data_IF_825302159185
#
_entry.id   IF_825302159185
#
_cell.length_a   1.000
_cell.length_b   1.000
_cell.length_c   1.000
_cell.angle_alpha   90.00
_cell.angle_beta   90.00
_cell.angle_gamma   90.00
#
_symmetry.space_group_name_H-M   'P 1'
#
loop_
_entity.id
_entity.type
_entity.pdbx_description
1 polymer ?
#
# COMPACT_ATOMS: atom_id res chain seq x y z
N UNK A 1 -4.95 9.27 -16.58
CA UNK A 1 -4.99 10.29 -16.98
C UNK A 1 -6.20 10.78 -15.74
N UNK A 2 -7.11 11.92 -15.84
CA UNK A 2 -8.05 12.20 -14.54
C UNK A 2 -9.23 11.64 -15.23
N UNK A 3 -9.55 11.41 -16.69
CA UNK A 3 -10.67 10.60 -16.80
C UNK A 3 -10.72 8.90 -16.39
N UNK A 4 -9.53 8.49 -16.38
CA UNK A 4 -9.06 7.17 -16.24
C UNK A 4 -9.29 6.55 -14.80
N UNK A 5 -8.58 7.85 -13.79
CA UNK A 5 -8.75 7.81 -12.42
C UNK A 5 -10.19 7.73 -11.92
N UNK A 6 -11.32 8.65 -12.48
CA UNK A 6 -12.61 8.94 -12.55
C UNK A 6 -13.59 7.61 -12.80
N UNK A 7 -13.17 6.90 -13.85
CA UNK A 7 -13.66 6.07 -14.09
C UNK A 7 -13.09 4.84 -13.50
N UNK A 8 -11.80 4.46 -12.81
CA UNK A 8 -11.71 3.44 -11.83
C UNK A 8 -12.30 3.92 -10.38
N UNK A 9 -12.41 5.09 -10.06
CA UNK A 9 -12.94 5.16 -9.13
C UNK A 9 -14.45 4.95 -8.90
N UNK A 10 -15.07 4.91 -9.78
CA UNK A 10 -16.48 4.26 -10.04
C UNK A 10 -16.78 2.69 -10.13
N UNK A 11 -15.85 2.80 -10.31
CA UNK A 11 -15.64 0.97 -10.88
C UNK A 11 -15.43 0.76 -9.12
N UNK A 12 -14.21 0.87 -8.54
CA UNK A 12 -14.10 0.57 -7.45
C UNK A 12 -15.14 0.66 -6.52
N UNK A 13 -15.67 2.16 -6.67
CA UNK A 13 -16.54 2.36 -5.70
C UNK A 13 -17.56 1.37 -5.39
N UNK A 14 -18.41 1.07 -6.74
CA UNK A 14 -19.53 0.03 -6.81
C UNK A 14 -19.20 -1.59 -6.14
N UNK A 15 -17.50 -1.80 -6.43
CA UNK A 15 -17.42 -3.31 -6.30
C UNK A 15 -16.35 -3.07 -4.56
N UNK A 16 -16.86 -1.90 -4.11
CA UNK A 16 -16.20 -1.97 -2.66
C UNK A 16 -16.48 -1.77 -1.89
N UNK A 17 -17.58 -0.56 -2.06
CA UNK A 17 -18.42 -0.18 -1.00
C UNK A 17 -20.16 0.12 -1.40
N UNK A 18 -20.49 -1.46 -0.95
CA UNK A 18 -21.20 -1.74 -1.16
C UNK A 18 -22.34 -1.87 -0.28
N UNK A 19 -22.09 -1.61 1.06
CA UNK A 19 -23.25 -1.55 1.89
C UNK A 19 -23.64 -0.33 2.44
N UNK A 20 -25.06 -0.14 3.01
CA UNK A 20 -25.18 1.35 3.39
C UNK A 20 -25.77 0.81 4.98
N UNK A 21 -25.14 1.26 5.84
CA UNK A 21 -26.37 1.77 7.22
C UNK A 21 -26.83 2.82 7.26
N UNK A 22 -28.31 2.35 8.34
CA UNK A 22 -29.25 3.22 9.00
C UNK A 22 -29.30 2.78 10.45
N UNK A 23 -28.84 4.09 11.42
CA UNK A 23 -28.80 3.74 12.60
C UNK A 23 -29.40 5.18 13.51
N UNK A 24 -30.02 5.19 14.67
CA UNK A 24 -30.14 5.95 15.67
C UNK A 24 -29.30 6.25 16.80
N UNK A 25 -28.93 7.30 17.00
CA UNK A 25 -28.28 7.89 17.99
C UNK A 25 -28.47 8.62 18.79
N UNK A 26 -28.07 8.74 20.13
CA UNK A 26 -28.65 10.37 21.10
C UNK A 26 -27.96 11.38 20.56
N UNK A 27 -28.26 12.77 21.19
CA UNK A 27 -27.34 13.74 21.19
C UNK A 27 -25.73 13.89 20.92
N UNK A 28 -25.29 12.55 21.06
CA UNK A 28 -23.85 12.37 20.95
C UNK A 28 -23.66 12.30 19.23
N UNK A 29 -24.27 11.47 18.33
CA UNK A 29 -25.04 11.79 17.24
C UNK A 29 -23.89 13.09 16.16
N UNK A 30 -24.83 14.36 17.09
CA UNK A 30 -24.05 15.35 16.72
C UNK A 30 -22.71 15.98 16.76
N UNK A 31 -22.15 15.17 16.98
CA UNK A 31 -20.47 15.08 17.08
C UNK A 31 -19.81 15.13 15.12
N UNK A 32 -20.90 14.42 14.78
CA UNK A 32 -20.87 13.96 13.20
C UNK A 32 -21.01 15.23 12.39
N UNK A 33 -20.72 15.23 11.25
CA UNK A 33 -21.22 15.82 10.12
C UNK A 33 -21.07 14.72 8.83
N UNK A 34 -21.82 15.21 7.70
CA UNK A 34 -21.85 14.58 6.19
C UNK A 34 -20.77 14.67 6.12
N UNK A 35 -19.76 13.61 5.11
CA UNK A 35 -18.46 13.45 5.05
C UNK A 35 -17.75 12.60 5.83
N UNK A 36 -17.95 12.18 7.27
CA UNK A 36 -17.21 11.47 8.24
C UNK A 36 -17.24 10.33 8.32
N UNK A 37 -16.01 10.13 8.24
CA UNK A 37 -15.60 8.39 8.64
C UNK A 37 -16.06 7.80 10.07
N UNK A 38 -17.13 7.22 9.97
CA UNK A 38 -17.64 6.30 11.29
C UNK A 38 -17.00 5.42 11.20
N UNK A 39 -16.54 4.71 12.60
CA UNK A 39 -16.38 3.08 12.77
C UNK A 39 -18.19 2.50 13.62
N UNK A 40 -18.06 1.80 12.97
CA UNK A 40 -19.60 1.13 13.28
C UNK A 40 -19.21 -0.28 13.76
N UNK A 41 -19.81 -0.77 14.85
CA UNK A 41 -19.43 -1.71 15.69
C UNK A 41 -21.21 -2.34 15.73
N UNK A 42 -21.38 -2.51 14.59
CA UNK A 42 -22.90 -3.60 14.31
C UNK A 42 -22.92 -5.17 15.10
N UNK A 43 -23.29 -5.23 16.21
CA UNK A 43 -23.55 -6.83 17.32
C UNK A 43 -23.80 -7.98 15.73
N UNK A 44 -25.14 -7.65 15.16
CA UNK A 44 -25.76 -8.16 14.37
C UNK A 44 -25.16 -9.01 13.21
N UNK A 45 -24.72 -7.78 12.62
CA UNK A 45 -23.28 -7.76 11.77
C UNK A 45 -22.34 -8.69 11.66
N UNK A 46 -21.98 -8.88 13.03
CA UNK A 46 -20.70 -9.60 13.44
C UNK A 46 -21.03 -10.92 14.24
N UNK A 47 -22.30 -11.20 14.91
CA UNK A 47 -22.63 -12.12 15.35
C UNK A 47 -22.20 -12.41 16.86
N UNK A 48 -21.99 -11.43 17.45
CA UNK A 48 -21.18 -11.00 18.39
C UNK A 48 -21.53 -9.92 18.99
N UNK A 49 -21.42 -9.35 20.68
CA UNK A 49 -21.39 -8.36 21.71
C UNK A 49 -20.45 -7.46 20.72
N UNK A 50 -19.73 -6.82 20.27
CA UNK A 50 -19.02 -5.68 19.94
C UNK A 50 -19.34 -4.33 19.82
N UNK A 51 -20.58 -3.51 20.83
CA UNK A 51 -20.31 -2.36 21.47
C UNK A 51 -22.29 -2.57 22.07
N UNK A 52 -22.09 -1.44 22.77
CA UNK A 52 -23.05 -0.79 23.57
C UNK A 52 -22.71 0.20 24.71
N UNK A 53 -23.56 0.55 25.64
CA UNK A 53 -23.37 1.35 27.02
C UNK A 53 -22.43 0.67 28.22
N UNK A 54 -21.91 1.78 28.95
CA UNK A 54 -20.91 1.49 30.20
C UNK A 54 -22.65 1.84 31.44
N UNK A 55 -23.06 0.68 32.07
CA UNK A 55 -24.24 0.57 32.95
C UNK A 55 -23.58 1.23 34.58
N UNK A 56 -22.66 1.02 34.44
CA UNK A 56 -21.58 1.49 36.00
C UNK A 56 -20.16 0.75 35.60
N UNK A 57 -19.47 1.63 36.66
CA UNK A 57 -17.93 2.06 36.56
C UNK A 57 -17.17 1.56 38.09
N UNK A 58 -16.21 1.12 38.65
CA UNK A 58 -15.25 1.00 39.24
C UNK A 58 -13.97 1.67 39.07
N UNK A 59 -13.40 3.00 39.63
CA UNK A 59 -12.72 3.58 39.10
C UNK A 59 -11.22 2.92 40.02
N UNK A 60 -10.99 2.24 41.39
CA UNK A 60 -10.10 2.30 42.20
C UNK A 60 -9.63 0.46 41.94
N UNK A 61 -10.67 -0.34 40.65
CA UNK A 61 -10.44 -1.60 40.52
C UNK A 61 -10.15 -1.08 38.89
N UNK A 62 -10.42 -0.41 38.16
CA UNK A 62 -10.58 -0.21 36.85
C UNK A 62 -11.60 -1.06 36.02
N UNK A 63 -12.36 -1.06 36.66
CA UNK A 63 -13.49 -1.88 36.38
C UNK A 63 -14.38 -1.45 35.46
N UNK A 64 -15.44 -1.82 34.47
CA UNK A 64 -16.64 -1.36 34.09
C UNK A 64 -17.32 -2.68 33.87
N UNK A 65 -18.71 -1.82 34.27
CA UNK A 65 -20.27 -3.00 34.03
C UNK A 65 -20.41 -2.43 32.83
N UNK A 66 -20.71 -3.76 31.63
CA UNK A 66 -21.34 -3.05 30.25
C UNK A 66 -22.86 -3.64 30.57
N UNK A 67 -23.23 -2.87 29.20
CA UNK A 67 -24.98 -3.58 29.13
C UNK A 67 -25.41 -4.64 28.72
N UNK A 68 -24.33 -5.80 28.59
CA UNK A 68 -24.38 -6.83 27.75
C UNK A 68 -23.15 -7.58 28.06
N UNK A 69 -22.86 -9.01 28.10
CA UNK A 69 -22.32 -10.11 28.17
C UNK A 69 -21.31 -9.70 26.73
N UNK A 70 -19.90 -9.98 26.81
CA UNK A 70 -19.28 -9.86 25.79
C UNK A 70 -18.55 -11.16 26.13
N UNK A 71 -17.72 -11.64 24.75
CA UNK A 71 -16.87 -12.70 24.61
C UNK A 71 -15.22 -12.37 24.40
N UNK A 72 -14.36 -12.37 24.77
CA UNK A 72 -13.51 -12.36 24.62
C UNK A 72 -12.38 -13.67 24.41
N UNK A 73 -11.39 -13.68 23.16
CA UNK A 73 -10.82 -14.39 22.37
C UNK A 73 -9.78 -14.85 23.05
N UNK A 74 -9.68 -16.72 22.97
CA UNK A 74 -8.62 -17.39 24.10
C UNK A 74 -7.36 -16.31 23.77
N UNK A 75 -6.81 -16.44 22.78
CA UNK A 75 -5.35 -15.51 22.18
C UNK A 75 -5.38 -14.35 21.63
N UNK A 76 -4.60 -12.88 22.07
CA UNK A 76 -4.48 -11.97 21.11
C UNK A 76 -5.05 -10.84 22.20
N UNK A 77 -4.93 -9.46 21.36
CA UNK A 77 -5.19 -8.83 23.15
C UNK A 77 -6.72 -7.79 22.48
N UNK A 78 -7.22 -8.05 23.46
CA UNK A 78 -8.73 -7.52 23.21
C UNK A 78 -8.70 -5.68 23.29
N UNK A 79 -9.10 -4.87 22.72
CA UNK A 79 -9.67 -3.48 23.53
C UNK A 79 -10.20 -3.18 23.42
N UNK A 80 -10.69 -2.20 24.26
CA UNK A 80 -12.24 -1.24 23.90
C UNK A 80 -11.78 0.25 24.03
N UNK A 81 -12.55 0.81 23.02
CA UNK A 81 -13.44 1.91 22.57
C UNK A 81 -13.97 2.55 23.01
N UNK A 82 -13.81 3.45 24.48
CA UNK A 82 -14.36 4.11 25.26
C UNK A 82 -15.05 6.00 24.43
N UNK A 83 -15.93 5.92 24.39
CA UNK A 83 -16.26 7.38 23.96
C UNK A 83 -16.97 8.35 25.32
N UNK A 84 -16.67 9.19 25.91
CA UNK A 84 -17.21 10.09 27.22
C UNK A 84 -18.23 10.89 26.40
N UNK A 85 -18.23 11.91 27.46
CA UNK A 85 -19.12 12.74 27.15
C UNK A 85 -18.49 14.18 26.23
N UNK A 86 -17.69 14.13 26.47
CA UNK A 86 -16.15 14.98 25.20
C UNK A 86 -16.20 14.62 24.31
N UNK A 87 -17.06 13.43 23.74
CA UNK A 87 -16.79 12.73 22.46
C UNK A 87 -15.57 12.35 22.08
N UNK A 88 -14.43 12.62 23.18
CA UNK A 88 -13.37 12.44 22.60
C UNK A 88 -12.91 10.23 23.27
N UNK A 89 -12.52 9.70 21.48
CA UNK A 89 -12.88 8.63 21.70
C UNK A 89 -11.27 8.13 22.57
N UNK A 90 -11.91 7.28 23.53
CA UNK A 90 -10.14 6.32 24.21
C UNK A 90 -10.23 4.64 23.91
N UNK A 91 -9.03 4.25 23.90
CA UNK A 91 -8.98 3.27 23.22
C UNK A 91 -7.57 2.44 24.37
N UNK A 92 -8.56 1.82 25.11
CA UNK A 92 -7.44 0.68 25.95
C UNK A 92 -7.38 -1.14 25.59
N UNK A 93 -6.56 -1.35 25.90
CA UNK A 93 -6.42 -3.06 26.39
C UNK A 93 -7.12 -3.55 27.60
N UNK A 94 -7.93 -4.54 27.21
CA UNK A 94 -8.57 -5.15 28.35
C UNK A 94 -7.66 -6.24 29.09
N UNK A 95 -7.47 -5.84 30.21
CA UNK A 95 -6.84 -6.61 31.35
C UNK A 95 -6.94 -8.13 31.84
N UNK A 96 -8.41 -8.22 32.11
CA UNK A 96 -9.30 -9.23 32.34
C UNK A 96 -10.70 -8.99 32.50
N UNK A 97 -11.69 -10.06 32.03
CA UNK A 97 -12.56 -10.43 32.51
C UNK A 97 -13.48 -10.79 33.64
N UNK A 98 -13.69 -10.35 35.25
CA UNK A 98 -14.16 -11.23 35.72
C UNK A 98 -15.60 -11.83 36.09
N UNK A 99 -16.58 -10.85 34.86
CA UNK A 99 -17.27 -11.65 35.09
C UNK A 99 -18.01 -11.26 33.16
N UNK A 100 -19.05 -12.20 32.76
CA UNK A 100 -19.19 -12.38 31.17
C UNK A 100 -19.63 -10.66 31.01
N UNK A 101 -19.86 -9.65 31.87
CA UNK A 101 -20.44 -8.13 31.44
C UNK A 101 -19.50 -7.44 32.10
N UNK A 102 -18.50 -7.85 32.84
CA UNK A 102 -17.53 -7.08 33.48
C UNK A 102 -15.77 -7.24 32.88
N UNK A 103 -15.19 -6.02 32.66
CA UNK A 103 -13.92 -6.20 32.12
C UNK A 103 -13.04 -5.21 32.98
N UNK A 104 -11.78 -5.71 33.12
CA UNK A 104 -10.59 -4.73 33.69
C UNK A 104 -9.95 -4.14 33.08
N UNK A 105 -9.55 -2.76 32.58
CA UNK A 105 -9.08 -2.13 32.20
C UNK A 105 -7.84 -1.75 32.20
N UNK A 106 -6.41 -2.06 31.39
CA UNK A 106 -5.31 -1.66 31.76
C UNK A 106 -5.10 -0.36 32.12
N UNK A 107 -5.67 0.44 31.26
CA UNK A 107 -5.90 2.40 31.67
C UNK A 107 -7.58 2.79 31.73
N UNK A 108 -7.56 3.19 32.78
CA UNK A 108 -9.26 3.77 32.59
C UNK A 108 -9.38 5.53 32.43
N UNK A 109 -10.36 5.61 31.69
CA UNK A 109 -10.21 7.10 31.01
C UNK A 109 -10.90 7.75 32.27
N UNK A 110 -10.55 9.45 32.48
CA UNK A 110 -10.79 10.46 33.20
C UNK A 110 -11.83 10.62 33.08
N UNK A 111 -12.26 11.00 31.63
CA UNK A 111 -13.84 11.16 30.98
C UNK A 111 -14.78 9.96 30.97
N UNK A 112 -14.56 8.69 31.70
CA UNK A 112 -15.77 7.69 31.36
C UNK A 112 -16.84 7.69 32.29
N UNK A 113 -17.67 7.73 32.17
CA UNK A 113 -19.16 7.57 33.12
C UNK A 113 -20.13 6.66 32.81
N UNK A 114 -21.19 6.53 33.52
CA UNK A 114 -22.63 5.74 33.09
C UNK A 114 -22.89 6.44 31.71
N UNK A 115 -23.08 5.27 31.15
CA UNK A 115 -24.04 5.79 29.56
C UNK A 115 -22.69 6.24 28.24
N UNK A 116 -21.78 6.36 28.92
CA UNK A 116 -20.46 6.18 27.99
C UNK A 116 -20.57 5.28 27.30
N UNK A 117 -20.18 5.28 26.00
CA UNK A 117 -20.38 4.41 25.10
C UNK A 117 -18.74 3.47 24.44
N UNK A 118 -19.51 1.91 24.11
CA UNK A 118 -18.19 1.34 24.49
C UNK A 118 -18.15 0.48 23.05
N UNK A 119 -17.21 0.55 22.21
CA UNK A 119 -16.76 -0.96 21.41
C UNK A 119 -15.24 -1.47 21.34
N UNK A 120 -15.93 -3.22 21.23
CA UNK A 120 -14.82 -3.91 21.15
C UNK A 120 -14.13 -4.49 19.89
N UNK A 121 -12.92 -4.09 19.96
CA UNK A 121 -11.93 -4.68 19.12
C UNK A 121 -11.36 -6.05 19.26
N UNK A 122 -11.52 -6.75 18.63
CA UNK A 122 -10.96 -8.39 18.90
C UNK A 122 -10.18 -8.22 17.12
N UNK A 123 -8.90 -9.06 17.46
CA UNK A 123 -7.95 -9.65 16.08
C UNK A 123 -8.67 -9.80 15.38
N UNK A 124 -9.92 -11.10 15.60
CA UNK A 124 -10.60 -10.94 14.42
C UNK A 124 -11.74 -10.61 13.89
N UNK A 125 -11.66 -9.02 14.57
CA UNK A 125 -13.07 -8.32 13.75
C UNK A 125 -12.34 -7.38 12.56
N UNK A 126 -12.40 -7.57 11.32
CA UNK A 126 -12.27 -6.51 10.45
C UNK A 126 -13.14 -4.97 10.74
N UNK A 127 -12.23 -4.33 10.77
CA UNK A 127 -13.17 -2.89 11.25
C UNK A 127 -14.02 -2.26 10.20
N UNK A 128 -15.15 -2.12 10.06
CA UNK A 128 -16.08 -1.27 9.11
C UNK A 128 -16.28 0.17 9.36
N UNK A 129 -15.70 0.40 8.54
CA UNK A 129 -15.88 2.15 8.19
C UNK A 129 -16.91 2.31 7.28
N UNK A 130 -17.57 3.45 7.78
CA UNK A 130 -18.61 4.32 6.67
C UNK A 130 -18.47 5.54 6.86
N UNK A 131 -19.03 6.41 5.25
CA UNK A 131 -18.86 7.75 5.46
C UNK A 131 -20.21 7.93 5.91
N UNK A 132 -20.61 8.69 6.52
CA UNK A 132 -21.68 9.77 6.56
C UNK A 132 -22.24 10.13 5.33
N UNK A 133 -23.53 9.96 5.05
CA UNK A 133 -24.28 10.29 4.08
C UNK A 133 -25.19 11.91 4.29
N UNK A 134 -25.52 11.26 5.46
CA UNK A 134 -27.14 12.02 6.01
C UNK A 134 -27.07 12.06 7.66
N UNK A 135 -27.39 13.03 8.48
CA UNK A 135 -27.85 13.45 9.69
C UNK A 135 -29.19 13.68 10.06
N UNK A 136 -29.82 13.38 10.52
CA UNK A 136 -31.64 13.92 10.47
C UNK A 136 -31.66 13.64 11.83
N UNK A 137 -32.23 15.09 12.24
CA UNK A 137 -33.01 14.57 13.62
C UNK A 137 -34.57 14.54 13.48
N UNK A 138 -34.99 13.51 14.89
CA UNK A 138 -36.08 12.59 15.08
C UNK A 138 -36.76 13.87 16.39
N UNK A 139 -38.38 13.69 16.14
CA UNK A 139 -39.21 14.46 17.19
C UNK A 139 -38.82 14.08 18.40
N UNK A 140 -37.92 12.60 18.94
CA UNK A 140 -37.58 12.40 19.82
C UNK A 140 -36.58 12.83 20.87
N UNK A 141 -36.02 13.75 20.13
CA UNK A 141 -34.41 13.70 20.66
C UNK A 141 -33.16 12.93 19.81
N UNK A 142 -33.99 12.28 19.17
CA UNK A 142 -32.79 11.06 18.47
C UNK A 142 -32.19 11.46 17.50
N UNK A 143 -31.52 11.06 16.56
CA UNK A 143 -30.86 11.54 15.66
C UNK A 143 -30.73 10.52 14.83
N UNK A 144 -31.01 10.25 13.39
CA UNK A 144 -30.75 9.38 12.40
C UNK A 144 -29.77 9.25 11.70
N UNK A 145 -28.76 8.71 11.22
CA UNK A 145 -27.75 8.62 10.73
C UNK A 145 -27.25 7.43 9.52
N UNK A 146 -27.51 8.14 8.22
CA UNK A 146 -27.35 7.21 6.91
C UNK A 146 -26.04 7.21 6.29
N UNK A 147 -25.51 6.16 6.29
CA UNK A 147 -23.87 6.30 6.06
C UNK A 147 -23.39 4.98 4.85
N UNK A 148 -22.31 5.51 3.70
CA UNK A 148 -22.34 4.40 3.23
C UNK A 148 -20.70 3.65 3.34
N UNK A 149 -20.74 1.83 3.00
CA UNK A 149 -19.10 1.82 3.21
C UNK A 149 -18.33 2.44 2.95
N UNK A 150 -17.10 2.77 3.70
CA UNK A 150 -15.98 3.07 3.46
C UNK A 150 -14.95 2.07 3.57
N UNK A 151 -14.28 2.13 2.37
CA UNK A 151 -12.43 1.20 2.06
C UNK A 151 -11.76 2.24 1.66
N UNK A 152 -10.75 2.56 2.59
CA UNK A 152 -9.97 3.73 2.55
C UNK A 152 -8.68 3.09 1.19
N UNK A 153 -8.76 1.65 1.46
CA UNK A 153 -7.50 1.19 0.25
C UNK A 153 -8.37 1.31 -0.81
N UNK A 154 -9.63 1.69 -1.38
CA UNK A 154 -9.41 2.27 -2.64
C UNK A 154 -8.86 3.28 -3.45
N UNK A 155 -8.14 4.31 -2.58
CA UNK A 155 -7.27 5.48 -2.83
C UNK A 155 -6.36 5.20 -3.81
N UNK A 156 -5.75 4.11 -2.78
CA UNK A 156 -4.75 3.74 -3.43
C UNK A 156 -4.93 3.07 -4.70
N UNK A 157 -5.74 1.86 -5.04
CA UNK A 157 -6.46 1.52 -6.10
C UNK A 157 -6.03 2.38 -7.61
N UNK A 158 -6.88 3.25 -6.95
CA UNK A 158 -7.29 4.29 -7.91
C UNK A 158 -6.08 4.94 -8.27
N UNK A 159 -5.12 5.67 -7.48
CA UNK A 159 -3.80 6.25 -7.93
C UNK A 159 -3.19 5.60 -8.39
N UNK A 160 -2.73 4.08 -8.08
CA UNK A 160 -1.74 3.43 -8.66
C UNK A 160 -2.17 2.54 -9.98
N UNK A 161 -3.61 2.46 -9.93
CA UNK A 161 -3.64 2.32 -11.62
C UNK A 161 -3.45 2.86 -12.76
N UNK A 162 -3.59 4.37 -12.48
CA UNK A 162 -2.89 5.49 -13.21
C UNK A 162 -1.71 5.10 -14.04
N UNK A 163 -1.63 3.97 -14.84
CA UNK A 163 0.08 4.34 -16.00
C UNK A 163 -0.15 4.51 -16.90
N UNK A 164 0.64 5.63 -17.16
CA UNK A 164 0.24 6.61 -18.47
C UNK A 164 1.38 6.05 -19.65
N UNK A 165 0.95 4.67 -20.17
CA UNK A 165 1.88 5.09 -21.34
C UNK A 165 2.29 6.24 -21.53
N UNK A 166 4.00 6.62 -22.01
CA UNK A 166 4.27 7.73 -22.69
C UNK A 166 3.85 7.48 -23.90
N UNK A 167 2.83 8.51 -24.62
CA UNK A 167 2.72 8.73 -25.89
C UNK A 167 3.54 8.45 -26.52
N UNK A 168 3.85 7.85 -27.53
CA UNK A 168 4.89 7.64 -28.73
C UNK A 168 5.18 8.83 -28.99
N UNK A 169 6.01 9.82 -28.40
CA UNK A 169 6.63 11.32 -29.25
C UNK A 169 6.00 11.28 -31.02
N UNK A 170 5.79 12.32 -31.42
CA UNK A 170 5.58 12.69 -32.81
C UNK A 170 6.74 12.10 -33.29
N UNK A 171 6.30 11.21 -34.20
CA UNK A 171 7.55 10.27 -35.29
C UNK A 171 8.05 10.86 -36.25
N UNK A 172 9.15 11.86 -35.35
CA UNK A 172 10.26 12.36 -36.11
C UNK A 172 11.66 12.17 -35.59
N UNK A 173 11.36 11.42 -34.45
CA UNK A 173 12.39 10.80 -33.27
C UNK A 173 12.66 9.02 -33.97
N UNK A 174 13.93 8.79 -34.38
CA UNK A 174 14.16 7.38 -34.25
C UNK A 174 14.81 7.18 -33.05
N UNK A 175 13.73 6.00 -32.42
CA UNK A 175 14.02 5.45 -31.19
C UNK A 175 15.03 4.49 -31.34
N UNK A 176 16.30 4.53 -30.54
CA UNK A 176 16.87 3.53 -30.56
C UNK A 176 16.42 2.24 -30.01
N UNK A 177 16.55 0.76 -31.09
CA UNK A 177 15.88 -0.22 -30.31
C UNK A 177 16.63 -0.77 -29.10
N UNK A 178 15.99 -1.54 -28.59
CA UNK A 178 15.91 -2.85 -27.21
C UNK A 178 17.02 -3.45 -28.21
N UNK A 179 18.47 -3.57 -27.19
CA UNK A 179 19.39 -4.98 -27.35
C UNK A 179 18.82 -5.84 -26.36
N UNK A 180 18.94 -7.31 -27.41
CA UNK A 180 18.20 -8.54 -26.91
C UNK A 180 19.36 -9.79 -27.79
N UNK A 181 19.33 -10.98 -26.85
CA UNK A 181 20.11 -11.80 -26.79
C UNK A 181 21.72 -11.65 -26.98
N UNK A 182 22.07 -10.81 -26.03
CA UNK A 182 23.59 -10.46 -25.66
C UNK A 182 23.87 -11.88 -24.93
N UNK A 183 24.81 -12.42 -25.71
CA UNK A 183 25.88 -13.40 -25.28
C UNK A 183 27.43 -12.92 -25.39
N UNK A 184 28.41 -13.66 -24.75
CA UNK A 184 29.53 -13.72 -24.77
C UNK A 184 29.83 -14.76 -24.81
N UNK A 185 30.90 -14.83 -25.52
CA UNK A 185 31.92 -16.04 -25.91
C UNK A 185 33.47 -16.04 -25.55
N UNK A 186 34.11 -16.44 -24.53
CA UNK A 186 35.35 -15.97 -23.80
C UNK A 186 36.36 -17.04 -24.55
N UNK A 187 37.64 -16.86 -24.81
CA UNK A 187 38.45 -17.56 -25.05
C UNK A 187 39.77 -17.24 -24.17
N UNK A 188 40.27 -18.41 -23.92
CA UNK A 188 41.48 -18.52 -22.86
C UNK A 188 42.82 -18.69 -23.82
N UNK A 189 42.90 -18.63 -24.76
CA UNK A 189 44.34 -19.56 -25.44
C UNK A 189 45.31 -18.61 -24.89
N UNK A 190 45.43 -17.55 -24.14
CA UNK A 190 46.91 -17.10 -23.21
C UNK A 190 46.21 -16.28 -21.70
N UNK A 191 47.81 -15.94 -21.30
CA UNK A 191 47.63 -15.50 -19.74
C UNK A 191 46.46 -14.09 -19.96
N UNK A 192 46.29 -12.94 -21.14
CA UNK A 192 45.23 -12.62 -21.36
C UNK A 192 44.00 -12.65 -22.31
N UNK A 193 42.61 -12.58 -21.06
CA UNK A 193 41.86 -13.31 -21.83
C UNK A 193 40.94 -12.89 -23.11
N UNK A 194 40.37 -13.18 -24.02
CA UNK A 194 39.62 -12.48 -25.07
C UNK A 194 38.05 -12.63 -24.64
N UNK A 195 37.49 -11.83 -25.11
CA UNK A 195 35.59 -11.95 -24.99
C UNK A 195 34.63 -11.48 -26.11
N UNK A 196 34.56 -11.98 -26.79
CA UNK A 196 33.63 -11.49 -27.89
C UNK A 196 32.25 -11.72 -28.02
N UNK A 197 31.00 -10.43 -27.69
CA UNK A 197 30.14 -10.34 -27.25
C UNK A 197 29.21 -10.05 -28.69
N UNK A 198 27.96 -10.72 -28.67
CA UNK A 198 27.40 -10.49 -29.91
C UNK A 198 26.09 -10.33 -29.34
N UNK A 199 24.98 -9.86 -30.10
CA UNK A 199 23.81 -9.31 -29.73
C UNK A 199 22.90 -9.27 -31.04
N UNK A 200 21.74 -9.14 -30.82
CA UNK A 200 20.34 -8.40 -31.74
C UNK A 200 19.86 -7.22 -31.50
N UNK A 201 19.06 -6.72 -32.53
CA UNK A 201 18.01 -5.56 -32.12
C UNK A 201 16.78 -6.47 -32.88
N UNK A 202 15.63 -6.02 -32.39
CA UNK A 202 13.97 -6.08 -33.16
C UNK A 202 14.16 -5.62 -34.32
N UNK A 203 14.50 -4.51 -34.97
CA UNK A 203 14.54 -3.70 -35.83
C UNK A 203 15.91 -3.02 -36.09
N UNK A 204 16.58 -3.18 -37.29
CA UNK A 204 17.54 -2.28 -37.79
C UNK A 204 16.94 -1.03 -38.13
N UNK A 205 17.63 0.16 -37.24
CA UNK A 205 17.44 1.10 -37.55
C UNK A 205 18.62 2.18 -38.09
N UNK A 206 18.71 3.23 -39.03
CA UNK A 206 19.44 3.88 -39.48
C UNK A 206 19.85 4.73 -38.47
N UNK A 207 21.30 4.89 -38.57
CA UNK A 207 21.94 5.40 -37.61
C UNK A 207 21.84 5.49 -36.28
N UNK A 208 21.54 4.05 -36.02
CA UNK A 208 21.85 3.88 -34.37
C UNK A 208 23.88 2.95 -34.68
N UNK A 209 23.81 3.58 -33.06
CA UNK A 209 24.82 2.94 -32.42
C UNK A 209 24.91 2.04 -31.22
N UNK A 210 25.78 1.32 -31.19
CA UNK A 210 25.68 0.82 -29.96
C UNK A 210 26.39 1.27 -28.73
N UNK A 211 26.62 1.85 -27.62
CA UNK A 211 27.97 2.19 -26.57
C UNK A 211 27.59 0.10 -25.51
N UNK A 212 29.06 0.31 -25.91
CA UNK A 212 29.39 -0.85 -24.97
C UNK A 212 30.00 -0.88 -24.22
N UNK A 213 29.78 -1.12 -22.73
CA UNK A 213 30.27 -0.51 -21.36
C UNK A 213 30.75 -2.08 -20.70
N UNK A 214 31.90 -1.94 -20.10
CA UNK A 214 32.36 -2.97 -19.25
C UNK A 214 32.82 -2.60 -18.08
N UNK A 215 32.76 -3.07 -16.81
CA UNK A 215 32.67 -2.74 -15.72
C UNK A 215 33.23 -3.92 -14.94
N UNK A 216 33.88 -4.07 -13.43
CA UNK A 216 34.41 -4.72 -12.79
C UNK A 216 33.83 -4.29 -11.21
N UNK A 217 33.31 -5.36 -10.27
CA UNK A 217 32.72 -4.95 -8.76
C UNK A 217 31.23 -4.95 -8.55
N UNK A 218 31.36 -5.80 -7.63
CA UNK A 218 29.49 -6.30 -7.46
C UNK A 218 28.76 -4.64 -7.02
N UNK A 219 28.85 -3.54 -6.57
CA UNK A 219 28.14 -2.26 -6.09
C UNK A 219 27.67 -2.68 -4.96
N UNK A 220 28.61 -3.64 -3.82
CA UNK A 220 28.39 -3.83 -2.94
C UNK A 220 28.74 -2.66 -2.06
N UNK A 221 28.69 -2.67 -0.89
CA UNK A 221 29.61 -2.01 0.59
C UNK A 221 30.95 -2.67 0.42
N UNK A 222 31.93 -1.41 0.07
CA UNK A 222 33.17 -2.47 0.20
C UNK A 222 33.50 -2.77 -1.36
N UNK A 223 32.90 -2.89 -2.27
CA UNK A 223 33.26 -2.96 -3.70
C UNK A 223 32.47 -2.16 -4.55
N UNK A 224 33.11 -1.52 -4.79
CA UNK A 224 32.29 -0.24 -5.94
C UNK A 224 32.44 -0.76 -7.44
N UNK A 225 31.48 -0.57 -8.34
CA UNK A 225 31.00 -0.87 -9.66
C UNK A 225 32.33 0.19 -10.48
N UNK A 226 33.52 -0.06 -10.91
CA UNK A 226 34.63 0.50 -11.74
C UNK A 226 34.41 -0.06 -13.31
N UNK A 227 34.68 1.55 -13.51
CA UNK A 227 34.64 1.19 -14.94
C UNK A 227 36.23 0.74 -15.96
N UNK A 228 35.76 -0.11 -16.97
CA UNK A 228 36.92 -1.14 -16.93
C UNK A 228 37.46 -0.65 -18.33
N UNK A 229 36.58 -0.52 -19.10
CA UNK A 229 36.39 -0.20 -20.75
C UNK A 229 34.62 0.95 -21.19
N UNK A 230 35.20 1.48 -22.60
CA UNK A 230 33.93 1.92 -22.96
C UNK A 230 34.27 1.95 -24.42
N UNK A 231 33.67 1.44 -25.35
CA UNK A 231 33.47 1.36 -26.81
C UNK A 231 32.29 1.90 -27.50
N UNK A 232 32.13 2.40 -28.52
CA UNK A 232 31.21 2.56 -29.33
C UNK A 232 31.37 2.01 -30.82
N UNK A 233 30.52 1.26 -31.51
CA UNK A 233 30.06 0.34 -32.43
C UNK A 233 28.95 0.37 -33.26
N UNK A 234 28.90 0.48 -34.78
CA UNK A 234 27.89 0.45 -35.66
C UNK A 234 27.72 -1.30 -35.59
N UNK A 235 28.41 -2.13 -35.74
CA UNK A 235 28.18 -3.74 -35.95
C UNK A 235 27.34 -4.25 -33.74
N UNK A 236 26.58 -5.35 -34.54
CA UNK A 236 26.20 -5.92 -33.31
C UNK A 236 26.94 -6.97 -32.81
N UNK A 237 28.25 -6.95 -33.16
CA UNK A 237 29.57 -7.42 -32.33
C UNK A 237 30.30 -6.36 -31.85
N UNK A 238 30.97 -6.64 -30.70
CA UNK A 238 32.36 -6.44 -30.16
C UNK A 238 33.36 -7.41 -29.39
N UNK A 239 34.68 -6.77 -29.41
CA UNK A 239 35.74 -7.85 -28.98
C UNK A 239 36.46 -7.07 -28.01
N UNK A 240 36.67 -7.44 -26.28
CA UNK A 240 37.58 -7.34 -26.15
C UNK A 240 38.82 -7.78 -25.98
N UNK A 241 40.41 -7.40 -25.77
CA UNK A 241 41.09 -8.10 -25.56
C UNK A 241 41.91 -7.67 -24.26
N UNK A 242 42.64 -8.51 -24.06
CA UNK A 242 44.00 -7.98 -22.96
C UNK A 242 43.35 -7.93 -21.46
N UNK A 243 41.92 -8.69 -21.44
CA UNK A 243 41.05 -8.67 -20.02
C UNK A 243 42.09 -9.25 -19.04
N UNK A 244 42.27 -8.89 -17.88
CA UNK A 244 42.98 -9.66 -16.42
C UNK A 244 41.59 -10.62 -16.17
N UNK A 245 41.97 -11.66 -15.52
CA UNK A 245 41.15 -13.31 -15.03
C UNK A 245 40.37 -11.76 -13.82
N UNK A 246 38.95 -11.90 -13.92
CA UNK A 246 38.01 -11.17 -13.02
C UNK A 246 36.70 -11.10 -13.57
N UNK A 247 35.82 -11.16 -12.78
CA UNK A 247 34.62 -10.80 -13.15
C UNK A 247 33.94 -9.61 -13.26
N UNK A 248 33.55 -9.79 -14.77
CA UNK A 248 33.25 -8.08 -15.28
C UNK A 248 31.53 -7.88 -15.74
N UNK A 249 31.09 -7.60 -15.83
CA UNK A 249 29.33 -7.26 -16.28
C UNK A 249 29.77 -6.21 -17.57
N UNK A 250 29.33 -6.56 -18.25
CA UNK A 250 28.83 -6.14 -19.68
C UNK A 250 27.33 -5.55 -20.17
N UNK A 251 27.91 -4.25 -20.38
CA UNK A 251 26.50 -3.81 -20.85
C UNK A 251 26.32 -3.25 -22.20
N UNK A 252 25.64 -3.38 -22.89
CA UNK A 252 25.08 -2.82 -24.27
C UNK A 252 24.28 -1.69 -24.44
N UNK A 253 23.94 -0.46 -24.57
CA UNK A 253 22.69 0.12 -25.49
C UNK A 253 23.21 0.66 -26.57
N UNK A 254 22.02 0.63 -27.41
CA UNK A 254 21.64 1.70 -28.48
C UNK A 254 21.51 2.73 -28.37
N UNK A 255 22.49 3.66 -29.07
CA UNK A 255 21.99 5.41 -28.75
C UNK A 255 21.90 5.67 -30.61
N UNK A 256 21.15 6.72 -30.62
CA UNK A 256 20.71 7.61 -31.92
C UNK A 256 22.00 8.63 -32.57
N UNK A 257 21.65 9.50 -33.19
CA UNK A 257 22.08 10.62 -33.43
C UNK A 257 22.11 11.74 -32.69
N UNK A 258 21.27 12.10 -32.31
CA UNK A 258 20.48 12.65 -30.69
C UNK A 258 20.98 12.51 -29.36
N UNK A 259 21.56 11.35 -29.37
CA UNK A 259 22.30 11.02 -28.12
C UNK A 259 21.18 10.14 -27.39
N UNK A 260 19.78 10.28 -27.94
CA UNK A 260 19.01 9.43 -27.34
C UNK A 260 19.23 7.46 -27.04
N UNK A 261 19.38 7.39 -26.17
CA UNK A 261 19.30 6.01 -25.36
C UNK A 261 18.71 5.28 -25.24
N UNK A 262 18.58 4.05 -25.87
CA UNK A 262 17.54 2.87 -25.56
C UNK A 262 17.99 1.83 -24.40
N UNK A 263 16.86 0.91 -24.42
CA UNK A 263 17.10 -0.36 -23.25
C UNK A 263 18.21 -0.87 -23.34
N UNK A 264 19.05 -1.19 -22.11
CA UNK A 264 20.42 -1.62 -22.48
C UNK A 264 20.27 -3.19 -22.28
N UNK A 265 20.96 -4.29 -22.25
CA UNK A 265 20.83 -5.46 -22.59
C UNK A 265 22.34 -5.49 -21.14
N UNK A 266 22.24 -6.35 -20.48
CA UNK A 266 23.83 -6.84 -19.84
C UNK A 266 23.57 -7.84 -19.92
N UNK A 267 24.91 -8.71 -19.26
CA UNK A 267 25.28 -10.29 -18.73
C UNK A 267 26.70 -10.03 -17.73
N UNK A 268 26.76 -10.79 -17.28
CA UNK A 268 27.82 -10.52 -15.90
C UNK A 268 28.87 -12.20 -15.99
#
# INVERSE_FOLDING_TARGET
GQAHRTGLWVMMTELLETQTVDFSVGAEGLRHTPGDIIEVCDNDYAGASIGGRITDLDISTRTLTLDREITLPESGAATLNIVGPDGTPFSTEIQSQPAPDRVVLKVMPETVQPYSIWGLKLPSLKRRLFRCVRIKEDDDGTYAITAVQHVPEKESIVDNGAHFDPLPGTTNGIIPPAVQHLVVDTDNDSILYQAKAKWDTPRVVKGVRFVVRLTTGSGKEGDPVRLVTTATTSETEYAFHELPLGDYTLTVRAINGFGQQGEPASVA
#
